data_IF_503791055490
#
_entry.id   IF_503791055490
#
_cell.length_a   1.000
_cell.length_b   1.000
_cell.length_c   1.000
_cell.angle_alpha   90.00
_cell.angle_beta   90.00
_cell.angle_gamma   90.00
#
_symmetry.space_group_name_H-M   'P 1'
#
loop_
_entity.id
_entity.type
_entity.pdbx_description
1 polymer ?
#
# COMPACT_ATOMS: atom_id res chain seq x y z
N UNK A 1 3.10 21.01 -14.21
CA UNK A 1 1.65 20.24 -13.79
C UNK A 1 1.88 19.24 -13.00
N UNK A 2 3.36 18.17 -13.07
CA UNK A 2 3.57 16.92 -13.23
C UNK A 2 3.44 16.30 -11.98
N UNK A 3 4.17 17.26 -10.48
CA UNK A 3 4.34 16.46 -9.46
C UNK A 3 2.90 16.68 -8.74
N UNK A 4 1.50 17.00 -9.08
CA UNK A 4 0.27 16.46 -8.77
C UNK A 4 -0.16 14.53 -9.35
N UNK A 5 0.03 14.25 -10.50
CA UNK A 5 -0.36 13.58 -11.35
C UNK A 5 0.34 12.33 -10.39
N UNK A 6 1.80 12.27 -9.56
CA UNK A 6 1.83 11.00 -9.56
C UNK A 6 1.28 10.90 -8.04
N UNK A 7 1.17 12.33 -6.60
CA UNK A 7 0.50 12.32 -5.88
C UNK A 7 -1.07 11.95 -5.66
N UNK A 8 -1.70 12.04 -6.53
CA UNK A 8 -2.97 11.81 -6.91
C UNK A 8 -2.92 10.49 -7.47
N UNK A 9 -2.10 9.22 -8.02
CA UNK A 9 -2.53 8.12 -8.44
C UNK A 9 -1.99 7.56 -7.11
N UNK A 10 -1.18 7.77 -5.97
CA UNK A 10 -1.24 7.02 -4.87
C UNK A 10 -2.35 7.12 -3.93
N UNK A 11 -2.89 8.28 -3.83
CA UNK A 11 -3.92 8.57 -2.52
C UNK A 11 -4.91 7.92 -3.34
N UNK A 12 -5.39 7.77 -5.12
CA UNK A 12 -6.32 7.28 -6.01
C UNK A 12 -6.08 5.35 -5.06
N UNK A 13 -4.96 4.86 -5.67
CA UNK A 13 -4.36 3.42 -5.48
C UNK A 13 -4.93 2.95 -3.78
N UNK A 14 -4.76 4.28 -2.66
CA UNK A 14 -5.23 3.70 -1.44
C UNK A 14 -6.10 3.87 -1.21
N UNK A 15 -7.35 4.61 -1.35
CA UNK A 15 -8.76 4.73 -1.60
C UNK A 15 -9.10 3.05 -2.50
N UNK A 16 -8.55 2.88 -3.96
CA UNK A 16 -8.77 1.64 -4.19
C UNK A 16 -8.51 0.50 -3.41
N UNK A 17 -7.18 -0.22 -2.72
CA UNK A 17 -6.94 -0.67 -1.52
C UNK A 17 -8.04 -1.01 -0.32
N UNK A 18 -8.39 0.05 0.11
CA UNK A 18 -9.32 0.13 1.00
C UNK A 18 -10.90 -0.66 0.67
N UNK A 19 -11.41 0.24 -0.42
CA UNK A 19 -12.82 -0.60 -1.82
C UNK A 19 -12.58 -1.66 -1.65
N UNK A 20 -11.90 -2.03 -2.48
CA UNK A 20 -11.50 -3.84 -2.06
C UNK A 20 -11.27 -4.53 -1.16
N UNK A 21 -10.52 -3.95 -0.12
CA UNK A 21 -10.54 -4.64 1.08
C UNK A 21 -11.78 -4.74 2.08
N UNK A 22 -13.30 -4.01 1.56
CA UNK A 22 -14.19 -3.85 2.05
C UNK A 22 -15.47 -4.45 1.50
N UNK A 23 -14.54 -4.64 0.21
CA UNK A 23 -15.71 -5.79 -0.97
C UNK A 23 -14.98 -7.19 -0.79
N UNK A 24 -13.94 -7.31 -0.28
CA UNK A 24 -13.43 -8.74 0.24
C UNK A 24 -14.38 -9.85 0.53
N UNK A 25 -14.86 -9.87 1.45
CA UNK A 25 -16.48 -11.09 1.72
C UNK A 25 -17.34 -11.32 0.74
N UNK A 26 -17.62 -10.25 -0.30
CA UNK A 26 -18.04 -10.57 -1.67
C UNK A 26 -17.48 -11.53 -2.95
N UNK A 27 -16.02 -11.02 -2.68
CA UNK A 27 -15.36 -11.22 -4.22
C UNK A 27 -14.70 -12.81 -3.71
N UNK A 28 -14.76 -13.83 -3.25
CA UNK A 28 -14.82 -14.72 -3.09
C UNK A 28 -13.42 -15.73 -3.49
N UNK A 29 -13.28 -16.30 -5.29
CA UNK A 29 -11.84 -16.65 -5.69
C UNK A 29 -11.57 -15.16 -6.71
N UNK A 30 -12.42 -14.29 -6.84
CA UNK A 30 -11.78 -12.88 -7.15
C UNK A 30 -10.81 -12.31 -6.33
N UNK A 31 -10.78 -12.25 -4.97
CA UNK A 31 -9.95 -11.81 -4.44
C UNK A 31 -8.79 -11.95 -4.41
N UNK A 32 -7.92 -13.67 -5.10
CA UNK A 32 -6.37 -13.38 -5.47
C UNK A 32 -6.46 -12.54 -6.57
N UNK A 33 -6.55 -12.84 -7.54
CA UNK A 33 -6.99 -12.06 -8.84
C UNK A 33 -6.71 -10.33 -8.72
N UNK A 34 -7.78 -9.69 -7.61
CA UNK A 34 -7.58 -8.58 -7.42
C UNK A 34 -6.29 -8.07 -6.50
N UNK A 35 -5.99 -9.13 -5.53
CA UNK A 35 -4.71 -8.63 -5.19
C UNK A 35 -3.62 -8.96 -5.84
N UNK A 36 -3.28 -9.52 -6.71
CA UNK A 36 -2.37 -9.44 -8.17
C UNK A 36 -2.73 -8.18 -8.90
N UNK A 37 -3.63 -7.41 -9.44
CA UNK A 37 -3.56 -5.97 -9.53
C UNK A 37 -3.40 -5.24 -8.88
N UNK A 38 -3.64 -4.84 -7.56
CA UNK A 38 -3.27 -4.46 -6.57
C UNK A 38 -1.82 -3.96 -6.48
N UNK A 39 -1.01 -5.42 -6.73
CA UNK A 39 0.37 -5.62 -6.27
C UNK A 39 1.07 -4.31 -7.85
N UNK A 40 0.49 -4.82 -8.87
CA UNK A 40 1.19 -4.31 -10.19
C UNK A 40 0.81 -2.53 -10.19
N UNK A 41 -0.11 -2.56 -9.70
CA UNK A 41 -0.62 -0.91 -9.07
C UNK A 41 0.20 -0.33 -8.38
N UNK A 42 0.79 -0.78 -7.40
CA UNK A 42 1.93 -0.39 -6.55
C UNK A 42 3.17 -0.56 -7.09
N UNK A 43 3.46 -1.18 -7.62
CA UNK A 43 4.51 -1.57 -8.27
C UNK A 43 4.66 0.24 -9.27
N UNK A 44 3.74 0.13 -10.40
CA UNK A 44 3.26 1.18 -11.21
C UNK A 44 3.54 2.67 -10.57
N UNK A 45 2.42 2.85 -9.50
CA UNK A 45 2.81 4.27 -8.84
C UNK A 45 3.99 4.25 -8.05
N UNK A 46 4.97 2.94 -7.48
CA UNK A 46 6.16 2.84 -6.70
C UNK A 46 7.14 3.68 -7.93
N UNK A 47 6.81 3.02 -9.16
CA UNK A 47 7.44 3.68 -10.22
C UNK A 47 7.58 5.43 -10.99
N UNK A 48 5.96 5.77 -10.83
CA UNK A 48 5.56 7.06 -11.26
C UNK A 48 5.62 8.07 -10.20
N UNK A 49 5.26 7.82 -8.80
CA UNK A 49 4.98 8.46 -7.97
C UNK A 49 6.11 9.39 -7.42
N UNK A 50 7.48 8.68 -7.21
CA UNK A 50 8.53 9.28 -6.08
C UNK A 50 9.95 9.02 -6.98
N UNK A 51 9.92 11.20 -7.25
CA UNK A 51 11.49 11.20 -7.66
C UNK A 51 10.92 13.10 -6.92
N UNK A 52 12.44 13.12 -6.30
CA UNK A 52 12.96 14.73 -5.67
C UNK A 52 12.68 14.14 -4.31
N UNK A 53 12.81 15.74 -3.53
CA UNK A 53 12.77 15.91 -2.06
C UNK A 53 11.93 15.16 -1.60
N UNK A 54 10.37 14.93 -1.71
CA UNK A 54 9.05 14.19 -1.43
C UNK A 54 9.62 12.43 -1.17
N UNK A 55 10.63 11.98 -1.54
CA UNK A 55 11.37 10.48 -1.49
C UNK A 55 11.51 10.54 -0.26
N UNK A 56 11.88 11.13 0.92
CA UNK A 56 12.08 10.86 1.96
C UNK A 56 10.97 10.77 2.83
N UNK A 57 10.17 11.49 2.91
CA UNK A 57 8.71 11.88 3.61
C UNK A 57 8.10 10.21 3.10
N UNK A 58 8.30 10.14 1.70
CA UNK A 58 6.96 8.89 1.30
C UNK A 58 7.21 7.43 1.86
N UNK A 59 8.93 7.40 1.90
CA UNK A 59 9.72 6.36 2.41
C UNK A 59 9.41 6.34 4.58
N UNK A 60 9.39 7.44 4.68
CA UNK A 60 8.82 7.07 6.26
C UNK A 60 7.54 6.93 6.52
N UNK A 61 6.29 7.60 5.76
CA UNK A 61 5.03 7.53 5.98
C UNK A 61 4.81 6.35 5.58
N UNK A 62 5.19 5.78 4.52
CA UNK A 62 4.97 4.13 4.40
C UNK A 62 5.36 3.26 5.07
N UNK A 63 6.96 3.38 5.87
CA UNK A 63 7.05 2.44 6.70
C UNK A 63 6.51 2.26 7.95
N UNK A 64 5.99 3.70 8.34
CA UNK A 64 5.21 3.79 9.49
C UNK A 64 3.79 3.08 9.39
N UNK A 65 3.12 3.07 8.28
CA UNK A 65 1.62 2.50 7.66
C UNK A 65 1.90 1.03 7.47
N UNK A 66 3.37 0.84 7.21
CA UNK A 66 3.27 -0.84 7.04
C UNK A 66 3.39 -1.34 8.21
N UNK A 67 4.30 -0.77 9.31
CA UNK A 67 4.85 -1.06 10.62
C UNK A 67 3.37 -0.86 11.35
N UNK A 68 2.62 -0.31 11.37
CA UNK A 68 1.31 0.21 12.26
C UNK A 68 0.46 -1.02 11.50
N UNK A 69 0.09 -1.23 10.13
CA UNK A 69 -0.76 -2.41 10.02
C UNK A 69 -0.24 -3.49 10.28
N UNK A 70 0.93 -3.58 10.49
CA UNK A 70 1.91 -5.44 10.25
C UNK A 70 1.74 -5.56 12.23
N UNK A 71 2.31 -4.42 13.16
CA UNK A 71 1.80 -4.86 14.13
C UNK A 71 0.48 -4.97 14.61
N UNK A 72 -0.86 -4.16 14.05
CA UNK A 72 -2.02 -4.30 14.82
C UNK A 72 -2.73 -5.97 13.84
N UNK A 73 -2.54 -6.08 13.01
CA UNK A 73 -2.66 -7.49 12.37
C UNK A 73 -1.77 -8.63 13.34
N UNK A 74 -0.77 -8.74 13.79
CA UNK A 74 -0.17 -9.34 14.68
C UNK A 74 -0.59 -9.18 16.51
N UNK A 75 -1.68 -8.19 16.72
CA UNK A 75 -1.82 -8.37 17.84
C UNK A 75 -2.85 -9.22 18.37
N UNK A 76 -3.15 -9.90 17.92
CA UNK A 76 -4.44 -10.75 17.49
C UNK A 76 -5.80 -10.18 18.17
N UNK A 77 -6.02 -8.84 18.74
CA UNK A 77 -7.18 -8.07 19.17
C UNK A 77 -8.39 -7.49 17.77
N UNK A 78 -7.71 -7.72 16.47
CA UNK A 78 -8.71 -7.06 15.63
C UNK A 78 -9.50 -8.13 15.23
N UNK A 79 -9.11 -9.75 14.88
CA UNK A 79 -9.93 -11.03 14.84
C UNK A 79 -11.00 -11.31 16.21
N UNK A 80 -10.77 -10.50 17.50
CA UNK A 80 -11.55 -10.81 18.60
C UNK A 80 -12.69 -9.66 18.10
N UNK A 81 -12.98 -8.60 17.75
CA UNK A 81 -13.90 -7.57 17.04
C UNK A 81 -14.88 -8.54 16.00
N UNK A 82 -15.33 -9.08 16.46
CA UNK A 82 -16.71 -9.92 15.93
C UNK A 82 -17.66 -9.65 15.01
N UNK A 83 -17.70 -8.28 14.59
CA UNK A 83 -18.64 -7.48 13.61
C UNK A 83 -17.70 -6.66 12.65
N UNK A 84 -16.70 -6.33 13.30
CA UNK A 84 -15.52 -5.19 12.50
C UNK A 84 -14.07 -5.59 12.12
N UNK A 85 -13.65 -6.90 12.42
CA UNK A 85 -12.26 -7.38 12.68
C UNK A 85 -12.13 -7.59 11.52
N UNK A 86 -13.00 -8.65 10.72
CA UNK A 86 -12.95 -9.16 9.72
C UNK A 86 -12.36 -8.53 8.38
N UNK A 87 -13.37 -7.45 8.28
CA UNK A 87 -13.06 -5.86 7.57
C UNK A 87 -12.02 -5.59 7.75
N UNK A 88 -11.66 -4.89 8.88
CA UNK A 88 -10.63 -4.17 8.85
C UNK A 88 -9.11 -5.02 8.49
N UNK A 89 -9.45 -6.46 8.79
CA UNK A 89 -8.20 -7.11 8.55
C UNK A 89 -7.85 -7.63 7.28
N UNK A 90 -9.11 -7.58 6.08
CA UNK A 90 -9.09 -7.75 4.92
C UNK A 90 -8.33 -6.10 4.25
N UNK A 91 -8.65 -4.99 4.54
CA UNK A 91 -8.49 -3.57 4.17
C UNK A 91 -6.95 -3.66 4.78
N UNK A 92 -6.05 -4.27 5.87
CA UNK A 92 -4.89 -4.42 5.81
C UNK A 92 -4.52 -5.08 5.34
N UNK A 93 -4.63 -6.34 4.78
CA UNK A 93 -4.55 -7.19 3.71
C UNK A 93 -3.70 -6.17 2.00
N UNK A 94 -4.71 -5.69 2.08
CA UNK A 94 -5.32 -5.42 0.56
C UNK A 94 -4.42 -3.72 0.33
N UNK A 95 -4.25 -2.61 1.65
CA UNK A 95 -3.11 -2.00 1.49
C UNK A 95 -1.93 -2.79 1.47
N UNK A 96 -0.99 -3.60 2.11
CA UNK A 96 -0.27 -4.19 2.28
C UNK A 96 0.17 -4.27 0.95
N UNK A 97 -0.63 -5.41 0.36
CA UNK A 97 -0.64 -5.65 -1.15
C UNK A 97 -0.15 -4.61 -1.92
N UNK A 98 -0.88 -2.99 -1.79
CA UNK A 98 -0.31 -2.12 -2.55
C UNK A 98 1.06 -1.38 -2.40
N UNK A 99 0.74 -1.36 -0.73
CA UNK A 99 1.99 -0.18 -0.60
C UNK A 99 3.31 -0.39 -0.54
N UNK A 100 3.49 -2.05 0.14
CA UNK A 100 5.06 -2.27 -0.12
C UNK A 100 5.49 -2.54 -1.30
N UNK A 101 4.85 -3.35 -2.48
CA UNK A 101 6.12 -3.51 -3.34
C UNK A 101 6.31 -1.77 -4.00
N UNK A 102 4.92 -0.34 -4.03
CA UNK A 102 5.47 0.65 -4.17
C UNK A 102 6.68 1.60 -3.29
N UNK A 103 6.67 0.90 -1.99
CA UNK A 103 7.79 1.13 -0.81
C UNK A 103 9.12 0.79 -1.47
N UNK A 104 8.97 -0.50 -1.83
CA UNK A 104 9.70 -1.28 -2.46
C UNK A 104 10.78 -0.70 -3.15
N UNK A 105 9.80 -0.66 -4.59
CA UNK A 105 10.61 0.64 -5.86
C UNK A 105 11.38 1.49 -5.11
N UNK A 106 10.21 2.41 -4.42
CA UNK A 106 10.72 3.62 -4.04
C UNK A 106 12.41 3.72 -3.28
N UNK A 107 12.13 2.68 -2.35
CA UNK A 107 13.44 2.61 -1.78
C UNK A 107 14.62 1.91 -2.48
N UNK A 108 14.79 1.43 -3.73
CA UNK A 108 15.78 0.94 -4.44
C UNK A 108 15.61 1.99 -5.59
N UNK A 109 14.82 2.82 -5.69
CA UNK A 109 15.67 3.99 -6.56
C UNK A 109 16.05 5.43 -6.10
N UNK A 110 15.95 4.95 -4.44
CA UNK A 110 16.52 6.31 -3.37
C UNK A 110 18.18 5.52 -3.28
N UNK A 111 18.29 4.11 -3.12
CA UNK A 111 19.71 3.69 -2.99
C UNK A 111 20.35 3.77 -3.70
N UNK A 112 19.71 3.88 -4.79
CA UNK A 112 20.68 3.79 -6.58
C UNK A 112 20.82 5.40 -6.52
N UNK A 113 20.36 6.07 -6.32
CA UNK A 113 20.41 7.31 -6.47
C UNK A 113 21.98 8.04 -5.27
N UNK A 114 21.48 7.41 -3.82
CA UNK A 114 22.73 7.46 -3.17
C UNK A 114 23.89 7.36 -3.86
N UNK A 115 23.80 5.83 -4.57
CA UNK A 115 25.40 5.08 -4.73
C UNK A 115 25.85 6.21 -5.99
N UNK A 116 24.83 6.41 -7.09
CA UNK A 116 25.20 7.00 -8.40
C UNK A 116 25.88 9.13 -7.94
N UNK A 117 26.08 9.38 -6.70
CA UNK A 117 26.28 10.69 -6.29
C UNK A 117 25.91 11.60 -6.74
#
# INVERSE_FOLDING_TARGET
MDKKIGHYSYIIGVILAIVLGLASPYLGSAQVWLASILVVLGLVVGFLNVTGKETKDFLIVSAILIFTIYAGNSAMQLGAVEVIGSYIKDIFVQLMAFIVPATVVVALKDVLSMAQG
#
